data_IF_732333822902
#
_entry.id   IF_732333822902
#
_cell.length_a   1.000
_cell.length_b   1.000
_cell.length_c   1.000
_cell.angle_alpha   90.00
_cell.angle_beta   90.00
_cell.angle_gamma   90.00
#
_symmetry.space_group_name_H-M   'P 1'
#
loop_
_entity.id
_entity.type
_entity.pdbx_description
1 polymer ?
#
# COMPACT_ATOMS: atom_id res chain seq x y z
N UNK A 1 -8.66 -4.04 -10.18
CA UNK A 1 -9.83 -3.93 -11.42
C UNK A 1 -9.80 -4.57 -12.80
N UNK A 2 -8.64 -5.32 -12.97
CA UNK A 2 -8.79 -6.20 -13.95
C UNK A 2 -9.87 -6.98 -14.34
N UNK A 3 -10.28 -7.68 -13.35
CA UNK A 3 -11.65 -9.15 -13.07
C UNK A 3 -12.54 -7.92 -12.90
N UNK A 4 -13.20 -6.98 -12.51
CA UNK A 4 -13.80 -5.79 -12.92
C UNK A 4 -14.51 -5.31 -14.63
N UNK A 5 -12.92 -4.84 -15.06
CA UNK A 5 -12.92 -4.41 -16.42
C UNK A 5 -13.60 -5.57 -17.53
N UNK A 6 -13.33 -7.02 -16.93
CA UNK A 6 -13.64 -8.42 -17.59
C UNK A 6 -14.70 -8.80 -17.43
N UNK A 7 -14.89 -8.29 -16.06
CA UNK A 7 -16.55 -9.01 -16.19
C UNK A 7 -17.53 -7.92 -16.64
N UNK A 8 -17.62 -6.90 -16.82
CA UNK A 8 -17.99 -5.97 -17.82
C UNK A 8 -17.66 -5.73 -18.94
N UNK A 9 -16.85 -7.23 -19.71
CA UNK A 9 -16.34 -6.93 -21.02
C UNK A 9 -16.27 -5.99 -21.57
N UNK A 10 -15.36 -5.22 -20.90
CA UNK A 10 -14.36 -4.07 -21.50
C UNK A 10 -15.69 -2.64 -21.54
N UNK A 11 -16.66 -2.77 -21.47
CA UNK A 11 -17.68 -1.50 -21.42
C UNK A 11 -17.63 -0.65 -20.32
N UNK A 12 -17.79 0.44 -20.13
CA UNK A 12 -17.71 1.37 -18.76
C UNK A 12 -17.96 0.54 -17.61
N UNK A 13 -16.84 0.61 -16.65
CA UNK A 13 -16.91 -0.05 -15.67
C UNK A 13 -18.19 0.78 -14.64
N UNK A 14 -19.61 0.36 -14.30
CA UNK A 14 -20.48 0.92 -13.70
C UNK A 14 -20.39 2.38 -12.70
N UNK A 15 -20.57 3.20 -13.05
CA UNK A 15 -20.21 4.52 -12.16
C UNK A 15 -20.75 4.28 -10.53
N UNK A 16 -19.99 3.32 -10.47
CA UNK A 16 -20.12 2.37 -8.66
C UNK A 16 -18.47 3.45 -8.29
N UNK A 17 -18.73 4.32 -7.52
CA UNK A 17 -17.81 4.88 -7.03
C UNK A 17 -16.58 3.83 -6.33
N UNK A 18 -15.74 3.44 -6.94
CA UNK A 18 -14.52 2.95 -6.60
C UNK A 18 -13.09 3.42 -7.01
N UNK A 19 -13.30 3.58 -5.65
CA UNK A 19 -10.98 4.39 -5.51
C UNK A 19 -10.70 3.00 -5.23
N UNK A 20 -8.86 3.40 -6.03
CA UNK A 20 -7.87 1.92 -6.02
C UNK A 20 -6.89 2.59 -5.41
N UNK A 21 -5.98 2.20 -4.39
CA UNK A 21 -4.68 2.37 -3.74
C UNK A 21 -3.80 0.75 -3.72
N UNK A 22 -2.80 1.19 -4.55
CA UNK A 22 -1.92 -0.19 -4.87
C UNK A 22 -0.57 0.11 -4.00
N UNK A 23 -0.23 -0.59 -3.31
CA UNK A 23 0.92 -0.14 -2.22
C UNK A 23 2.05 -1.53 -2.47
N UNK A 24 3.13 -1.18 -2.93
CA UNK A 24 4.42 -2.28 -2.99
C UNK A 24 5.35 -0.93 -2.75
N UNK A 25 6.61 -2.17 -2.52
CA UNK A 25 8.00 -1.60 -2.08
C UNK A 25 8.31 -1.94 -3.76
N UNK A 26 7.64 -3.01 -4.37
CA UNK A 26 8.62 -3.28 -5.92
C UNK A 26 7.80 -2.33 -7.20
N UNK A 27 8.73 -1.53 -7.83
CA UNK A 27 8.08 -0.60 -9.41
C UNK A 27 7.56 -1.58 -10.27
N UNK A 28 8.30 -2.53 -10.18
CA UNK A 28 7.37 -3.57 -11.66
C UNK A 28 6.32 -3.49 -11.94
N UNK A 29 5.26 -3.79 -11.27
CA UNK A 29 4.34 -3.49 -11.32
C UNK A 29 3.83 -2.28 -11.69
N UNK A 30 4.26 -0.91 -11.50
CA UNK A 30 3.75 0.44 -11.68
C UNK A 30 3.93 1.27 -12.91
N UNK A 31 4.84 0.32 -13.81
CA UNK A 31 5.24 0.84 -15.30
C UNK A 31 4.04 0.63 -16.01
N UNK A 32 3.84 1.78 -17.09
CA UNK A 32 2.92 2.15 -17.83
C UNK A 32 2.97 0.91 -19.08
N UNK A 33 4.40 0.29 -19.28
CA UNK A 33 4.01 -0.92 -20.35
C UNK A 33 3.93 -2.15 -19.87
N UNK A 34 4.05 -2.49 -18.34
CA UNK A 34 3.66 -3.76 -18.06
C UNK A 34 2.80 -4.72 -18.26
N UNK A 35 2.55 -5.21 -19.38
CA UNK A 35 1.70 -6.23 -20.09
C UNK A 35 0.89 -6.92 -19.29
N UNK A 36 0.57 -6.82 -17.97
CA UNK A 36 -0.12 -7.91 -16.81
C UNK A 36 -0.86 -6.31 -16.37
N UNK A 37 -0.81 -5.41 -16.96
CA UNK A 37 -2.05 -3.95 -16.71
C UNK A 37 -3.00 -4.19 -18.09
N UNK A 38 -2.66 -4.79 -19.06
CA UNK A 38 -3.60 -5.22 -20.26
C UNK A 38 -4.70 -6.31 -19.81
N UNK A 39 -5.65 -5.78 -20.55
CA UNK A 39 -6.84 -7.12 -20.57
C UNK A 39 -7.77 -6.68 -22.03
N UNK A 40 -8.98 -7.61 -22.57
CA UNK A 40 -9.47 -7.08 -23.95
C UNK A 40 -8.61 -6.15 -24.42
N UNK A 41 -7.35 -6.39 -24.57
CA UNK A 41 -6.51 -5.08 -25.28
C UNK A 41 -6.31 -3.82 -24.57
N UNK A 42 -6.69 -3.51 -23.78
CA UNK A 42 -7.16 -2.07 -23.10
C UNK A 42 -5.95 -2.17 -21.83
N UNK A 43 -5.32 -1.32 -21.28
CA UNK A 43 -4.61 -0.95 -20.69
C UNK A 43 -5.49 -0.07 -19.38
N UNK A 44 -5.53 -1.27 -18.28
CA UNK A 44 -6.14 -1.12 -17.22
C UNK A 44 -5.61 -0.45 -15.67
N UNK A 45 -4.08 -0.22 -16.42
CA UNK A 45 -3.20 0.81 -15.10
C UNK A 45 -4.30 1.32 -14.36
N UNK A 46 -3.44 1.17 -12.87
CA UNK A 46 -4.05 2.89 -11.90
C UNK A 46 -3.18 3.61 -12.26
N UNK A 47 -3.94 5.20 -12.15
CA UNK A 47 -3.39 6.55 -12.09
C UNK A 47 -1.98 6.56 -11.31
N UNK A 48 -0.59 7.21 -11.45
CA UNK A 48 0.26 7.22 -10.34
C UNK A 48 -0.03 8.12 -9.40
N UNK A 49 -1.67 8.73 -9.09
CA UNK A 49 -2.30 9.14 -8.17
C UNK A 49 -2.82 7.84 -7.21
N UNK A 50 -2.62 6.64 -7.81
CA UNK A 50 -3.37 5.58 -7.03
C UNK A 50 -2.23 4.54 -6.59
N UNK A 51 -1.01 4.75 -6.66
CA UNK A 51 -0.23 4.19 -6.63
C UNK A 51 0.81 4.30 -6.13
N UNK A 52 1.33 3.86 -4.72
CA UNK A 52 2.33 4.09 -3.68
C UNK A 52 3.57 3.46 -3.69
N UNK A 53 4.66 3.61 -3.87
CA UNK A 53 5.90 3.55 -3.95
C UNK A 53 6.26 3.34 -2.61
N UNK A 54 6.07 2.09 -1.46
CA UNK A 54 6.88 1.92 -0.24
C UNK A 54 8.33 2.37 0.15
N UNK A 55 9.44 1.63 -1.24
CA UNK A 55 10.84 2.24 -1.35
C UNK A 55 11.54 3.23 -1.03
N UNK A 56 12.17 3.06 -0.39
CA UNK A 56 13.05 4.66 0.28
C UNK A 56 14.09 4.96 0.29
N UNK A 57 15.30 5.29 -0.57
CA UNK A 57 16.62 5.42 -0.67
C UNK A 57 17.16 5.98 0.80
N UNK A 58 16.33 6.48 1.54
CA UNK A 58 17.27 7.33 2.52
C UNK A 58 16.57 5.90 4.03
N UNK A 59 16.72 4.66 3.86
CA UNK A 59 16.42 3.72 4.65
C UNK A 59 17.40 3.69 5.82
N UNK A 60 18.83 3.57 5.32
CA UNK A 60 20.11 3.86 6.13
C UNK A 60 20.13 4.90 7.17
N UNK A 61 20.01 5.87 7.28
CA UNK A 61 19.71 7.25 7.89
C UNK A 61 18.84 7.07 8.76
N UNK A 62 17.50 6.97 8.25
CA UNK A 62 16.44 6.09 9.38
C UNK A 62 16.95 5.17 10.28
N UNK A 63 17.10 3.68 9.89
CA UNK A 63 17.75 2.76 10.53
C UNK A 63 18.89 3.14 11.78
N UNK A 64 19.51 4.28 11.14
CA UNK A 64 20.99 4.67 12.53
C UNK A 64 20.21 5.61 13.77
N UNK A 65 18.86 6.65 13.11
CA UNK A 65 18.67 7.19 14.04
C UNK A 65 16.78 6.92 14.88
N UNK A 66 17.14 5.55 15.46
CA UNK A 66 15.67 4.49 15.38
C UNK A 66 15.22 5.27 16.96
N UNK A 67 15.91 5.98 17.46
CA UNK A 67 15.53 6.97 19.04
C UNK A 67 14.34 7.60 18.71
N UNK A 68 14.88 8.51 17.16
CA UNK A 68 13.45 9.22 17.02
C UNK A 68 12.14 8.96 16.51
N UNK A 69 12.08 7.69 16.25
CA UNK A 69 11.32 6.44 15.85
C UNK A 69 10.70 5.50 16.37
N UNK A 70 10.33 6.03 18.03
CA UNK A 70 10.17 4.80 19.35
C UNK A 70 8.97 4.14 19.06
N UNK A 71 8.18 4.61 17.95
CA UNK A 71 7.25 3.26 17.66
C UNK A 71 7.87 2.15 16.35
N UNK A 72 8.55 2.22 15.50
CA UNK A 72 9.92 1.76 14.66
C UNK A 72 10.68 0.64 16.05
N UNK A 73 11.32 0.88 16.91
CA UNK A 73 12.25 0.38 17.76
C UNK A 73 11.69 -0.46 18.51
N UNK A 74 10.83 -0.18 18.95
CA UNK A 74 9.63 -1.28 19.74
C UNK A 74 9.93 -2.51 19.35
N UNK A 75 9.25 -2.83 18.00
CA UNK A 75 8.76 -4.29 17.58
C UNK A 75 10.31 -4.26 16.24
N UNK A 76 10.93 -3.75 16.25
CA UNK A 76 12.07 -4.09 15.15
C UNK A 76 13.55 -4.41 16.28
N UNK A 77 13.58 -4.67 17.10
CA UNK A 77 14.44 -5.20 18.20
C UNK A 77 15.94 -4.52 18.04
N UNK A 78 16.75 -5.83 18.47
CA UNK A 78 18.09 -4.95 18.74
C UNK A 78 18.54 -4.47 17.31
N UNK A 79 19.77 -3.50 17.51
CA UNK A 79 20.67 -2.62 15.98
C UNK A 79 21.08 -4.32 15.64
N UNK A 80 21.28 -5.10 15.82
CA UNK A 80 22.22 -6.06 15.08
C UNK A 80 21.19 -7.03 14.31
N UNK A 81 20.06 -7.22 15.27
CA UNK A 81 18.88 -7.76 14.37
C UNK A 81 18.69 -7.03 13.10
N UNK A 82 18.75 -5.80 12.96
CA UNK A 82 18.34 -4.93 11.83
C UNK A 82 19.57 -4.56 10.40
N UNK A 83 20.67 -5.25 11.11
CA UNK A 83 21.65 -4.67 10.01
C UNK A 83 21.82 -6.09 9.00
N UNK A 84 20.74 -7.20 9.18
CA UNK A 84 20.91 -8.29 8.62
C UNK A 84 19.58 -8.15 7.59
N UNK A 85 18.65 -6.98 8.28
CA UNK A 85 17.38 -6.45 7.42
C UNK A 85 17.89 -5.92 6.54
N UNK A 86 18.69 -4.51 6.91
CA UNK A 86 19.39 -3.60 5.78
C UNK A 86 20.37 -3.79 4.96
N UNK A 87 21.25 -4.85 5.26
CA UNK A 87 21.78 -5.77 4.31
C UNK A 87 21.54 -6.17 3.13
N UNK A 88 19.93 -6.73 4.21
CA UNK A 88 19.37 -7.42 2.40
C UNK A 88 18.69 -6.37 1.41
N UNK A 89 18.46 -5.67 2.17
CA UNK A 89 18.01 -4.19 0.98
C UNK A 89 18.62 -3.86 0.33
N UNK A 90 20.19 -3.71 0.79
CA UNK A 90 21.49 -3.10 -0.12
C UNK A 90 22.06 -4.06 -0.95
N UNK A 91 21.45 -4.21 -2.23
CA UNK A 91 21.94 -4.69 -3.50
C UNK A 91 20.60 -6.07 -3.48
N UNK A 92 19.71 -6.11 -3.29
CA UNK A 92 18.74 -7.12 -3.38
C UNK A 92 17.74 -6.45 -4.30
N UNK A 93 17.23 -7.29 -5.55
CA UNK A 93 15.59 -6.98 -5.89
C UNK A 93 14.94 -7.39 -4.59
N UNK A 94 14.09 -6.35 -4.14
CA UNK A 94 13.21 -6.41 -2.94
C UNK A 94 12.20 -7.52 -2.87
N UNK A 95 12.46 -8.23 -3.23
CA UNK A 95 11.66 -9.76 -3.92
C UNK A 95 11.46 -10.88 -2.47
N UNK A 96 12.36 -10.64 -1.15
CA UNK A 96 12.03 -11.44 0.00
C UNK A 96 11.25 -11.36 0.36
N UNK A 97 10.75 -12.35 0.71
CA UNK A 97 9.11 -12.76 1.67
C UNK A 97 9.59 -12.42 2.61
N UNK A 98 10.25 -11.55 3.20
CA UNK A 98 10.52 -11.14 4.31
C UNK A 98 9.60 -9.49 5.11
N UNK A 99 8.66 -10.02 5.86
CA UNK A 99 7.68 -9.62 6.32
C UNK A 99 8.15 -8.33 7.05
N UNK A 100 8.78 -8.00 8.28
CA UNK A 100 9.78 -7.24 8.71
C UNK A 100 9.98 -6.04 8.19
N UNK A 101 10.79 -6.55 6.82
CA UNK A 101 11.13 -5.44 5.67
C UNK A 101 9.74 -4.39 5.47
N UNK A 102 9.08 -5.17 4.60
CA UNK A 102 7.66 -4.70 4.15
C UNK A 102 6.90 -4.05 5.44
N UNK A 103 7.33 -4.11 6.57
CA UNK A 103 6.43 -3.35 7.60
C UNK A 103 6.91 -2.27 7.80
N UNK A 104 8.40 -1.97 8.32
CA UNK A 104 9.31 -1.42 8.39
C UNK A 104 9.43 -0.30 6.87
N UNK A 105 9.43 -0.77 5.89
CA UNK A 105 8.83 0.60 4.57
C UNK A 105 8.10 0.90 4.61
N UNK A 106 6.50 0.38 4.92
CA UNK A 106 5.59 1.07 5.01
C UNK A 106 5.87 1.58 6.13
N UNK A 107 5.97 1.74 7.53
CA UNK A 107 5.78 2.37 8.39
C UNK A 107 6.75 4.00 8.42
N UNK A 108 7.71 3.54 6.92
CA UNK A 108 8.48 5.04 6.61
C UNK A 108 7.98 5.77 5.91
N UNK A 109 6.62 5.39 5.47
CA UNK A 109 6.08 5.66 4.06
C UNK A 109 4.64 5.70 4.12
N UNK A 110 3.91 6.12 5.97
CA UNK A 110 2.75 5.80 6.65
C UNK A 110 2.30 6.97 6.15
N UNK A 111 2.68 8.44 6.10
CA UNK A 111 2.51 9.46 6.45
C UNK A 111 1.69 9.73 4.83
N UNK A 112 2.32 9.14 3.37
CA UNK A 112 2.20 9.13 2.60
C UNK A 112 0.35 8.26 2.11
N UNK A 113 0.58 6.84 2.27
CA UNK A 113 -0.40 6.52 3.01
C UNK A 113 -1.52 6.85 3.31
N UNK A 114 -1.58 7.82 4.28
CA UNK A 114 -2.86 8.44 5.08
C UNK A 114 -3.19 9.66 4.14
N UNK A 115 -2.30 10.20 3.12
CA UNK A 115 -2.67 11.54 2.63
C UNK A 115 -3.15 10.88 1.42
N UNK A 116 -2.73 9.37 0.74
CA UNK A 116 -3.53 9.24 -0.36
C UNK A 116 -4.69 8.41 -0.27
N UNK A 117 -4.92 7.49 0.90
CA UNK A 117 -6.21 7.31 1.50
C UNK A 117 -7.33 8.47 1.42
N UNK A 118 -6.85 9.23 2.32
CA UNK A 118 -7.59 10.70 2.44
C UNK A 118 -8.25 11.13 1.16
N UNK A 119 -7.11 11.01 -0.03
CA UNK A 119 -7.39 12.29 -1.35
C UNK A 119 -8.42 10.97 -1.97
N UNK A 120 -8.18 9.47 -2.38
CA UNK A 120 -9.26 8.62 -2.88
C UNK A 120 -10.59 8.90 -2.08
N UNK A 121 -10.81 9.03 -0.16
CA UNK A 121 -12.22 9.06 -0.18
C UNK A 121 -12.71 10.48 -0.14
N UNK A 122 -11.95 11.52 -0.46
CA UNK A 122 -12.40 12.93 -1.02
C UNK A 122 -13.05 12.75 -2.09
N UNK A 123 -12.22 11.98 -3.54
CA UNK A 123 -12.92 12.05 -4.58
C UNK A 123 -14.53 11.10 -4.54
N UNK A 124 -14.21 9.96 -4.16
CA UNK A 124 -15.28 9.23 -3.73
C UNK A 124 -16.43 9.98 -3.21
N UNK A 125 -16.47 10.84 -2.50
CA UNK A 125 -17.22 11.36 -1.92
C UNK A 125 -17.98 12.98 -2.91
N UNK A 126 -17.09 13.52 -3.57
CA UNK A 126 -17.30 14.10 -4.56
C UNK A 126 -18.02 13.79 -5.64
N UNK A 127 -18.54 12.53 -5.68
CA UNK A 127 -19.43 12.08 -6.66
C UNK A 127 -20.89 12.17 -5.76
N UNK A 128 -21.24 12.08 -4.45
CA UNK A 128 -22.25 12.29 -3.91
C UNK A 128 -22.28 11.26 -2.65
N UNK A 129 -21.27 10.20 -3.01
CA UNK A 129 -21.46 8.78 -2.08
C UNK A 129 -20.86 9.76 -0.47
N UNK A 130 -21.58 9.22 0.50
CA UNK A 130 -21.08 9.45 1.96
C UNK A 130 -20.48 8.35 2.44
N UNK A 131 -20.76 6.97 2.15
CA UNK A 131 -20.37 5.58 2.76
C UNK A 131 -19.22 5.25 1.83
N UNK A 132 -18.31 5.10 2.84
CA UNK A 132 -16.75 4.46 2.45
C UNK A 132 -16.58 2.87 3.01
N UNK A 133 -16.30 1.93 1.77
CA UNK A 133 -16.16 0.88 2.73
C UNK A 133 -14.60 0.39 1.96
N UNK A 134 -13.79 0.01 2.58
CA UNK A 134 -12.61 -0.08 2.67
C UNK A 134 -12.49 -1.90 2.48
N UNK A 135 -11.81 -2.12 1.23
CA UNK A 135 -11.44 -3.52 1.11
C UNK A 135 -9.87 -3.38 0.99
N UNK A 136 -8.78 -4.09 2.21
CA UNK A 136 -7.74 -4.34 2.38
C UNK A 136 -7.68 -5.70 1.17
N UNK A 137 -6.89 -5.96 -0.01
CA UNK A 137 -6.27 -7.08 -0.34
C UNK A 137 -5.44 -7.16 -0.67
N UNK A 138 -4.71 -8.57 -0.15
CA UNK A 138 -3.31 -8.79 0.01
C UNK A 138 -2.74 -10.22 -0.33
N UNK A 139 -1.41 -10.62 -0.29
CA UNK A 139 -1.21 -11.57 -0.52
C UNK A 139 -0.37 -12.15 0.90
N UNK A 140 -0.79 -13.05 1.51
CA UNK A 140 0.01 -13.62 2.77
C UNK A 140 1.07 -14.24 2.65
N UNK A 141 1.70 -14.97 1.42
CA UNK A 141 3.27 -15.19 0.95
C UNK A 141 3.89 -14.09 1.13
N UNK A 142 3.67 -13.20 0.26
CA UNK A 142 4.40 -11.72 0.51
C UNK A 142 5.44 -11.42 1.37
N UNK A 143 5.82 -10.22 0.88
CA UNK A 143 6.70 -9.49 2.23
C UNK A 143 6.45 -8.24 2.60
N UNK A 144 5.58 -7.92 1.76
CA UNK A 144 5.14 -6.56 1.37
C UNK A 144 3.65 -6.53 2.37
N UNK A 145 2.92 -6.95 1.31
CA UNK A 145 0.84 -7.01 2.15
C UNK A 145 0.85 -7.51 3.60
N UNK A 146 1.32 -8.81 3.21
CA UNK A 146 1.19 -9.47 4.66
C UNK A 146 2.31 -8.80 5.73
N UNK A 147 3.01 -8.09 5.91
CA UNK A 147 4.02 -7.47 6.56
C UNK A 147 3.16 -6.23 7.00
N UNK A 148 3.00 -5.34 6.12
CA UNK A 148 2.10 -3.84 6.42
C UNK A 148 0.58 -3.84 6.84
N UNK A 149 -0.04 -5.08 6.44
CA UNK A 149 -1.75 -5.01 6.78
C UNK A 149 -1.76 -4.77 7.88
N UNK A 150 -1.58 -5.58 9.20
CA UNK A 150 -1.89 -4.41 10.88
C UNK A 150 -2.29 -3.08 10.49
N UNK A 151 -0.32 -2.62 10.02
CA UNK A 151 -0.45 -1.19 10.42
C UNK A 151 -1.35 -0.15 9.17
N UNK A 152 -1.58 -0.94 8.09
CA UNK A 152 -2.27 -0.40 7.64
C UNK A 152 -3.70 -0.28 7.54
N UNK A 153 -4.61 -1.31 7.73
CA UNK A 153 -6.04 -1.33 8.90
C UNK A 153 -5.80 -0.15 10.24
N UNK A 154 -4.77 -0.32 10.87
CA UNK A 154 -4.42 0.35 12.39
C UNK A 154 -4.63 1.75 11.90
N UNK A 155 -3.72 2.37 10.69
CA UNK A 155 -4.12 3.57 10.46
C UNK A 155 -5.56 4.24 9.71
N UNK A 156 -6.15 3.08 8.90
CA UNK A 156 -7.34 3.45 8.22
C UNK A 156 -8.20 3.85 9.72
N UNK A 157 -8.47 2.89 11.19
CA UNK A 157 -8.94 3.34 11.80
C UNK A 157 -8.75 4.54 12.82
N UNK A 158 -7.60 4.84 12.70
CA UNK A 158 -7.15 6.48 13.40
C UNK A 158 -7.21 6.99 12.49
N UNK A 159 -7.32 7.00 11.20
CA UNK A 159 -7.83 7.85 9.86
C UNK A 159 -9.65 8.77 10.13
N UNK A 160 -10.21 7.21 10.39
CA UNK A 160 -11.81 7.33 10.51
C UNK A 160 -12.43 6.76 11.75
N UNK A 161 -12.21 7.25 13.19
CA UNK A 161 -12.42 6.02 14.07
C UNK A 161 -13.99 6.27 14.07
N UNK A 162 -15.09 5.22 14.72
CA UNK A 162 -16.20 5.20 15.06
C UNK A 162 -17.17 5.78 13.93
N UNK A 163 -16.78 5.80 12.75
CA UNK A 163 -17.40 6.18 11.33
C UNK A 163 -18.67 5.19 11.12
N UNK A 164 -19.73 5.33 11.39
CA UNK A 164 -20.88 4.41 10.62
C UNK A 164 -20.87 4.11 9.35
N UNK A 165 -20.61 5.15 8.57
CA UNK A 165 -20.31 5.47 7.17
C UNK A 165 -19.15 4.78 6.77
N UNK A 166 -18.04 4.26 7.69
CA UNK A 166 -16.87 3.79 6.58
C UNK A 166 -16.47 2.65 7.62
N UNK A 167 -16.67 1.37 7.19
CA UNK A 167 -16.60 0.21 7.00
C UNK A 167 -14.90 -0.46 6.63
N UNK A 168 -14.49 -0.67 7.78
CA UNK A 168 -13.22 -1.64 6.83
C UNK A 168 -13.59 -3.68 6.53
N UNK A 169 -13.60 -4.36 5.72
CA UNK A 169 -13.80 -5.51 5.63
C UNK A 169 -11.99 -6.03 5.00
N UNK A 170 -11.70 -7.03 5.66
CA UNK A 170 -10.25 -7.83 5.58
C UNK A 170 -10.31 -9.20 5.60
#
# INVERSE_FOLDING_TARGET
>A
RKSLYQEFHGSTIPDVGIGYLYVDSSSEMMSNDDPSWKTLGTSVQLPKASQLLITDANLTPRSDNLDSYPGLKQWLGSPDAWRDILNSIVGATLGGQKRRLGRFLFACKAGNYREQVQTQVKLLQQSGETDVTFHPVLGLAGGTGSGSVIDAVAQLRDLYPDSPRLRILV
#
